data_IF_865327627929
#
_entry.id   IF_865327627929
#
_cell.length_a   1.000
_cell.length_b   1.000
_cell.length_c   1.000
_cell.angle_alpha   90.00
_cell.angle_beta   90.00
_cell.angle_gamma   90.00
#
_symmetry.space_group_name_H-M   'P 1'
#
loop_
_entity.id
_entity.type
_entity.pdbx_description
1 polymer ?
#
# COMPACT_ATOMS: atom_id res chain seq x y z
N UNK A 1 77.89 -8.72 -53.04
CA UNK A 1 76.59 -7.92 -52.70
C UNK A 1 75.15 -7.99 -52.58
N UNK A 2 74.64 -8.80 -52.35
CA UNK A 2 73.84 -9.26 -52.26
C UNK A 2 72.55 -8.03 -51.66
N UNK A 3 71.67 -7.92 -52.65
CA UNK A 3 70.05 -6.91 -52.17
C UNK A 3 69.29 -7.59 -51.03
N UNK A 4 68.93 -7.57 -49.84
CA UNK A 4 67.82 -7.72 -49.37
C UNK A 4 66.90 -7.14 -49.41
N UNK A 5 65.47 -7.75 -50.47
CA UNK A 5 64.26 -6.71 -50.59
C UNK A 5 63.48 -6.77 -49.27
N UNK A 6 63.42 -5.93 -48.46
CA UNK A 6 62.16 -5.86 -47.17
C UNK A 6 60.74 -5.63 -48.46
N UNK A 7 59.78 -6.96 -48.32
CA UNK A 7 58.51 -6.93 -48.87
C UNK A 7 57.99 -6.32 -47.95
N UNK A 8 57.48 -4.78 -47.48
CA UNK A 8 56.48 -4.05 -46.63
C UNK A 8 54.77 -4.83 -47.07
N UNK A 9 54.22 -6.54 -46.09
CA UNK A 9 53.38 -6.59 -45.50
C UNK A 9 52.12 -5.64 -45.27
N UNK A 10 51.66 -4.24 -46.32
CA UNK A 10 50.39 -3.77 -45.95
C UNK A 10 49.08 -4.24 -45.58
N UNK A 11 49.16 -4.79 -44.80
CA UNK A 11 47.48 -5.66 -44.38
C UNK A 11 47.27 -4.88 -43.66
N UNK A 12 46.25 -3.80 -44.56
CA UNK A 12 44.95 -3.44 -43.83
C UNK A 12 44.33 -4.41 -43.19
N UNK A 13 44.54 -4.14 -41.59
CA UNK A 13 43.48 -4.42 -40.49
C UNK A 13 42.29 -3.69 -40.78
N UNK A 14 41.54 -4.67 -41.24
CA UNK A 14 39.68 -4.83 -41.58
C UNK A 14 38.84 -5.08 -40.24
N UNK A 15 39.48 -5.36 -38.99
CA UNK A 15 38.95 -5.23 -37.57
C UNK A 15 38.11 -4.48 -37.13
N UNK A 16 38.07 -3.54 -37.26
CA UNK A 16 36.95 -2.09 -36.65
C UNK A 16 35.31 -2.50 -37.11
N UNK A 17 35.41 -2.66 -38.66
CA UNK A 17 34.33 -2.09 -39.09
C UNK A 17 33.14 -3.22 -38.62
N UNK A 18 33.45 -4.49 -38.52
CA UNK A 18 32.07 -5.60 -38.43
C UNK A 18 31.40 -5.18 -37.07
N UNK A 19 32.38 -4.28 -36.06
CA UNK A 19 31.87 -4.24 -34.46
C UNK A 19 31.04 -2.77 -34.94
N UNK A 20 31.79 -2.04 -35.54
CA UNK A 20 31.27 -0.60 -35.79
C UNK A 20 29.33 -0.92 -36.46
N UNK A 21 29.27 -1.95 -37.35
CA UNK A 21 28.24 -2.04 -37.83
C UNK A 21 27.39 -2.87 -37.15
N UNK A 22 27.59 -3.58 -36.41
CA UNK A 22 26.96 -4.58 -35.32
C UNK A 22 26.78 -3.59 -34.36
N UNK A 23 27.11 -2.67 -33.76
CA UNK A 23 26.80 -1.70 -32.77
C UNK A 23 25.70 -0.87 -32.99
N UNK A 24 25.94 -0.25 -34.50
CA UNK A 24 24.73 0.78 -34.98
C UNK A 24 23.54 0.05 -35.51
N UNK A 25 23.49 -1.54 -36.10
CA UNK A 25 22.56 -1.94 -36.55
C UNK A 25 21.81 -2.41 -35.05
N UNK A 26 22.47 -2.91 -33.76
CA UNK A 26 21.85 -2.75 -32.65
C UNK A 26 21.22 -1.56 -32.08
N UNK A 27 21.48 -0.31 -32.19
CA UNK A 27 21.30 0.81 -31.38
C UNK A 27 19.95 1.51 -32.29
N UNK A 28 20.24 1.37 -33.89
CA UNK A 28 19.36 1.75 -34.91
C UNK A 28 18.42 1.02 -34.54
N UNK A 29 18.17 -0.40 -35.09
CA UNK A 29 16.96 -1.39 -35.12
C UNK A 29 16.28 -1.29 -33.55
N UNK A 30 17.00 -1.65 -32.94
CA UNK A 30 16.47 -1.04 -31.21
C UNK A 30 15.72 0.54 -30.69
N UNK A 31 16.16 1.62 -31.60
CA UNK A 31 15.57 2.31 -31.69
C UNK A 31 14.34 2.59 -32.59
N UNK A 32 14.24 2.44 -33.68
CA UNK A 32 13.10 1.92 -34.41
C UNK A 32 11.85 1.07 -33.85
N UNK A 33 12.58 0.12 -33.04
CA UNK A 33 11.36 -1.04 -32.46
C UNK A 33 11.08 -0.45 -31.58
N UNK A 34 11.73 0.49 -30.72
CA UNK A 34 11.31 1.69 -29.53
C UNK A 34 10.05 2.26 -29.83
N UNK A 35 10.61 3.12 -31.37
CA UNK A 35 9.63 4.14 -31.85
C UNK A 35 8.26 3.88 -32.26
N UNK A 36 7.92 2.26 -32.83
CA UNK A 36 6.93 1.75 -33.19
C UNK A 36 6.23 0.92 -32.56
N UNK A 37 6.93 0.33 -31.62
CA UNK A 37 6.41 -0.28 -29.96
C UNK A 37 5.07 -0.01 -30.09
N UNK A 38 3.84 -0.18 -28.97
CA UNK A 38 2.53 0.47 -27.95
C UNK A 38 2.74 0.90 -27.32
N UNK A 39 3.04 2.20 -26.91
CA UNK A 39 3.08 2.86 -25.65
C UNK A 39 2.25 2.52 -24.38
N UNK A 40 2.65 2.36 -23.72
CA UNK A 40 1.94 1.91 -22.26
C UNK A 40 1.20 3.24 -21.55
N UNK A 41 0.20 3.07 -20.53
CA UNK A 41 -0.93 4.00 -20.11
C UNK A 41 -0.11 3.45 -18.79
N UNK A 42 -0.01 2.51 -18.55
CA UNK A 42 0.48 1.42 -17.14
C UNK A 42 1.11 0.70 -17.01
N UNK A 43 2.38 0.52 -16.06
CA UNK A 43 3.04 -1.12 -15.76
C UNK A 43 2.33 -1.30 -14.66
N UNK A 44 1.93 -2.60 -15.46
CA UNK A 44 0.98 -3.31 -14.47
C UNK A 44 1.58 -4.71 -13.46
N UNK A 45 2.76 -5.06 -13.94
CA UNK A 45 3.70 -5.20 -12.52
C UNK A 45 4.27 -4.47 -11.69
N UNK A 46 4.44 -3.33 -11.74
CA UNK A 46 4.55 -2.24 -10.83
C UNK A 46 3.61 -0.99 -10.30
N UNK A 47 2.36 -1.85 -10.68
CA UNK A 47 0.89 -1.49 -10.48
C UNK A 47 1.02 0.30 -10.52
N UNK A 48 1.39 0.94 -11.34
CA UNK A 48 1.92 2.53 -11.25
C UNK A 48 1.41 2.94 -12.69
N UNK A 49 1.24 3.93 -12.88
CA UNK A 49 0.99 4.68 -14.29
C UNK A 49 2.90 5.09 -14.87
N UNK A 50 2.63 4.77 -16.14
CA UNK A 50 3.55 4.70 -16.57
C UNK A 50 3.76 5.91 -17.35
N UNK A 51 5.28 6.87 -17.43
CA UNK A 51 5.21 7.81 -17.47
C UNK A 51 4.74 8.55 -18.77
N UNK A 52 4.62 9.43 -19.55
CA UNK A 52 3.63 9.66 -20.30
C UNK A 52 4.83 10.72 -21.00
N UNK A 53 4.86 11.18 -22.79
CA UNK A 53 6.29 11.76 -23.06
C UNK A 53 5.69 13.32 -22.59
N UNK A 54 6.39 14.26 -22.07
CA UNK A 54 6.22 15.53 -21.48
C UNK A 54 6.25 16.97 -22.39
N UNK A 55 5.40 17.24 -22.42
CA UNK A 55 5.07 18.49 -23.43
C UNK A 55 6.06 19.05 -23.33
N UNK A 56 6.40 19.34 -24.88
CA UNK A 56 7.84 20.52 -25.01
C UNK A 56 7.27 21.69 -24.62
N UNK A 57 8.59 22.51 -23.66
CA UNK A 57 8.20 23.85 -23.87
C UNK A 57 9.90 24.47 -23.57
N UNK A 58 9.86 25.99 -24.40
CA UNK A 58 11.11 26.60 -23.86
C UNK A 58 11.73 26.70 -22.44
N UNK A 59 11.03 27.20 -21.74
CA UNK A 59 11.16 27.36 -20.03
C UNK A 59 11.50 25.97 -19.79
N UNK A 60 10.59 24.78 -19.89
CA UNK A 60 10.94 23.29 -19.65
C UNK A 60 12.34 22.72 -19.89
N UNK A 61 12.62 22.97 -21.30
CA UNK A 61 14.24 22.99 -21.89
C UNK A 61 15.06 23.80 -20.94
N UNK A 62 15.12 24.90 -20.32
CA UNK A 62 15.75 25.45 -19.65
C UNK A 62 16.03 25.07 -18.19
N UNK A 63 15.20 24.94 -17.34
CA UNK A 63 15.30 24.19 -16.05
C UNK A 63 15.49 22.61 -15.82
N UNK A 64 15.67 22.07 -17.08
CA UNK A 64 15.90 20.64 -17.31
C UNK A 64 14.26 19.49 -16.55
N UNK A 65 13.39 20.23 -16.56
CA UNK A 65 12.61 19.00 -16.45
C UNK A 65 11.39 18.36 -17.42
N UNK A 66 11.76 18.77 -18.93
CA UNK A 66 11.46 18.66 -19.75
C UNK A 66 12.76 17.22 -20.09
N UNK A 67 13.66 17.08 -20.01
CA UNK A 67 14.82 16.42 -19.82
C UNK A 67 14.61 14.94 -18.81
N UNK A 68 14.62 15.46 -17.54
CA UNK A 68 14.02 14.49 -16.39
C UNK A 68 13.02 13.93 -17.27
N UNK A 69 11.37 14.55 -17.52
CA UNK A 69 10.51 13.98 -18.00
C UNK A 69 10.75 12.74 -19.25
N UNK A 70 11.35 13.36 -20.09
CA UNK A 70 11.80 12.79 -21.34
C UNK A 70 12.28 11.39 -20.84
N UNK A 71 13.88 11.80 -20.01
CA UNK A 71 14.08 9.96 -19.38
C UNK A 71 13.17 9.18 -18.87
N UNK A 72 12.00 9.95 -17.79
CA UNK A 72 11.26 8.82 -16.71
C UNK A 72 10.64 8.39 -18.22
N UNK A 73 10.15 9.10 -18.81
CA UNK A 73 9.20 8.37 -20.49
C UNK A 73 10.21 7.44 -21.07
N UNK A 74 10.93 7.51 -21.40
CA UNK A 74 11.81 6.57 -21.99
C UNK A 74 12.42 4.92 -21.38
N UNK A 75 12.60 5.68 -19.96
CA UNK A 75 12.62 4.21 -18.82
C UNK A 75 11.40 3.48 -19.11
N UNK A 76 10.32 3.86 -18.62
CA UNK A 76 9.21 3.24 -18.99
C UNK A 76 8.43 3.19 -19.98
N UNK A 77 8.45 3.34 -21.12
CA UNK A 77 8.49 2.84 -22.34
C UNK A 77 9.48 1.52 -23.42
N UNK A 78 10.04 1.82 -22.63
CA UNK A 78 11.21 0.87 -23.29
C UNK A 78 11.16 -0.37 -23.70
N UNK A 79 11.19 -1.37 -24.87
CA UNK A 79 9.83 -2.22 -25.65
C UNK A 79 10.26 -3.72 -24.48
N UNK A 80 11.49 -3.70 -23.91
CA UNK A 80 12.13 -4.78 -23.53
C UNK A 80 12.15 -4.92 -21.52
N UNK A 81 11.42 -3.71 -21.35
CA UNK A 81 11.66 -3.42 -19.78
C UNK A 81 11.72 -4.19 -19.10
N UNK A 82 10.52 -4.88 -19.28
CA UNK A 82 10.02 -6.19 -17.96
C UNK A 82 11.09 -6.99 -18.09
N UNK A 83 11.42 -7.50 -18.90
CA UNK A 83 12.43 -8.67 -18.86
C UNK A 83 13.80 -8.15 -18.48
N UNK A 84 13.85 -6.92 -19.58
CA UNK A 84 15.31 -6.22 -18.27
C UNK A 84 15.51 -6.29 -16.81
N UNK A 85 14.58 -5.49 -16.01
CA UNK A 85 14.09 -5.47 -15.03
C UNK A 85 14.18 -6.57 -14.17
N UNK A 86 13.42 -7.95 -14.67
CA UNK A 86 13.07 -9.00 -13.92
C UNK A 86 14.95 -9.89 -14.12
N UNK A 87 15.36 -9.72 -15.31
CA UNK A 87 17.00 -10.27 -15.64
C UNK A 87 18.01 -9.53 -14.90
N UNK A 88 17.75 -8.02 -13.96
CA UNK A 88 18.10 -7.32 -12.95
C UNK A 88 18.01 -8.04 -11.67
N UNK A 89 16.84 -7.65 -11.43
CA UNK A 89 16.77 -8.57 -10.17
C UNK A 89 16.51 -9.84 -9.76
N UNK A 90 16.87 -10.62 -11.04
CA UNK A 90 17.06 -12.17 -10.72
C UNK A 90 18.97 -12.53 -10.39
N UNK A 91 19.12 -11.06 -11.14
CA UNK A 91 20.91 -11.27 -10.83
C UNK A 91 21.16 -10.59 -9.84
N UNK A 92 20.71 -9.59 -9.31
CA UNK A 92 21.12 -9.01 -8.16
C UNK A 92 20.58 -9.91 -6.49
N UNK A 93 19.70 -10.81 -6.40
CA UNK A 93 19.15 -11.94 -4.89
C UNK A 93 20.31 -12.77 -5.82
N UNK A 94 20.83 -13.48 -6.90
CA UNK A 94 21.02 -14.61 -7.15
C UNK A 94 22.88 -14.42 -7.04
N UNK A 95 23.18 -13.23 -7.33
CA UNK A 95 24.52 -13.04 -7.81
C UNK A 95 24.73 -12.09 -6.48
N UNK A 96 24.34 -11.08 -6.36
CA UNK A 96 25.07 -10.23 -5.15
C UNK A 96 24.04 -10.62 -3.70
N UNK A 97 23.08 -11.24 -3.72
CA UNK A 97 22.57 -11.95 -2.21
C UNK A 97 21.92 -10.86 -1.66
N UNK A 98 21.33 -9.80 -2.37
CA UNK A 98 20.85 -8.65 -1.78
C UNK A 98 19.39 -9.03 -0.67
N UNK A 99 19.76 -8.64 0.37
CA UNK A 99 18.65 -8.83 1.09
C UNK A 99 17.62 -7.63 1.21
N UNK A 100 17.30 -6.55 0.27
CA UNK A 100 17.07 -5.67 0.48
C UNK A 100 16.73 -4.91 -1.60
N UNK A 101 15.29 -4.79 -1.64
CA UNK A 101 14.89 -4.10 -3.13
C UNK A 101 14.28 -3.47 -2.96
N UNK A 102 14.25 -2.27 -3.54
CA UNK A 102 13.03 -1.06 -3.59
C UNK A 102 12.31 -0.56 -2.27
N UNK A 103 13.01 -0.69 -1.49
CA UNK A 103 12.27 -0.28 0.08
C UNK A 103 12.08 -1.39 0.91
N UNK A 104 11.81 -2.29 0.04
CA UNK A 104 11.54 -3.76 0.79
C UNK A 104 12.43 -5.16 1.30
N UNK A 105 12.21 -5.45 2.39
CA UNK A 105 13.73 -6.66 3.04
C UNK A 105 13.51 -7.80 2.31
N UNK A 106 14.01 -8.49 2.04
CA UNK A 106 13.80 -9.89 1.68
C UNK A 106 14.03 -10.96 2.29
N UNK A 107 13.03 -11.41 3.26
CA UNK A 107 12.81 -12.68 4.44
C UNK A 107 13.19 -13.61 3.88
N UNK A 108 13.33 -14.58 4.99
CA UNK A 108 12.96 -16.17 4.86
C UNK A 108 11.97 -16.33 4.31
N UNK A 109 11.73 -17.76 3.98
CA UNK A 109 10.97 -17.97 3.57
C UNK A 109 9.76 -17.48 2.22
N UNK A 110 10.21 -16.64 1.23
CA UNK A 110 9.89 -15.45 0.50
C UNK A 110 9.02 -14.53 1.30
N UNK A 111 9.18 -14.16 2.64
CA UNK A 111 8.53 -12.80 3.50
C UNK A 111 9.14 -11.69 3.01
N UNK A 112 8.45 -10.69 2.40
CA UNK A 112 8.88 -9.63 2.06
C UNK A 112 7.89 -8.41 3.13
N UNK A 113 9.35 -7.33 4.06
CA UNK A 113 8.64 -7.08 4.78
C UNK A 113 9.11 -5.42 4.82
N UNK A 114 8.45 -4.18 4.89
CA UNK A 114 8.82 -3.14 4.51
C UNK A 114 9.82 -2.78 5.21
N UNK A 115 11.30 -1.90 4.63
CA UNK A 115 12.32 -1.70 5.57
C UNK A 115 12.25 -0.86 6.57
N UNK A 116 12.08 -0.47 7.89
CA UNK A 116 11.85 0.66 9.13
C UNK A 116 13.47 0.65 9.62
N UNK A 117 14.40 1.61 9.35
CA UNK A 117 15.46 1.14 9.84
C UNK A 117 15.74 2.28 10.78
N UNK A 118 15.28 3.53 10.45
CA UNK A 118 14.81 4.70 11.01
C UNK A 118 13.89 5.16 11.21
N UNK A 119 13.37 5.79 12.15
CA UNK A 119 12.56 6.91 12.11
C UNK A 119 13.14 8.21 12.30
N UNK A 120 13.19 9.14 11.11
CA UNK A 120 14.05 10.77 11.02
C UNK A 120 13.32 11.68 12.15
N UNK A 121 13.42 12.96 11.85
CA UNK A 121 12.78 13.73 12.74
C UNK A 121 11.72 14.75 12.04
N UNK A 122 11.17 14.44 11.11
CA UNK A 122 9.68 14.34 10.54
C UNK A 122 9.10 13.83 10.45
N UNK A 123 9.61 12.71 10.39
CA UNK A 123 7.94 11.34 10.68
C UNK A 123 7.94 11.32 12.24
N UNK A 124 9.28 11.42 13.36
CA UNK A 124 8.98 11.99 14.63
C UNK A 124 8.21 13.30 15.04
N UNK A 125 8.36 14.16 14.61
CA UNK A 125 6.84 15.08 14.40
C UNK A 125 6.25 14.39 14.00
N UNK A 126 5.93 14.16 13.02
CA UNK A 126 4.58 13.62 12.37
C UNK A 126 3.87 12.76 13.32
N UNK A 127 4.28 11.70 13.39
CA UNK A 127 3.78 10.91 14.66
C UNK A 127 3.64 11.66 15.89
N UNK A 128 4.30 12.17 16.29
CA UNK A 128 4.03 13.15 17.72
C UNK A 128 2.54 14.28 17.83
N UNK A 129 2.28 15.03 16.30
CA UNK A 129 1.14 15.52 15.54
C UNK A 129 -0.13 14.28 16.03
N UNK A 130 0.23 13.37 15.38
CA UNK A 130 -0.74 12.35 14.72
C UNK A 130 -1.89 12.00 15.94
N UNK A 131 -0.49 11.77 16.92
CA UNK A 131 -0.99 11.13 18.08
C UNK A 131 -1.65 12.21 19.01
N UNK A 132 -1.43 13.30 18.92
CA UNK A 132 -1.78 14.61 19.54
C UNK A 132 -3.22 14.35 19.16
N UNK A 133 -3.92 14.74 17.83
CA UNK A 133 -4.95 14.81 17.19
C UNK A 133 -5.78 13.66 17.62
N UNK A 134 -5.14 12.61 17.15
CA UNK A 134 -6.11 11.17 17.75
C UNK A 134 -7.02 11.70 19.20
N UNK A 135 -5.67 12.03 20.16
CA UNK A 135 -5.81 12.31 21.61
C UNK A 135 -7.22 12.88 22.38
N UNK A 136 -6.53 14.24 21.60
CA UNK A 136 -7.65 15.52 21.50
C UNK A 136 -9.31 15.30 20.80
N UNK A 137 -8.98 14.55 19.44
CA UNK A 137 -10.49 14.13 19.06
C UNK A 137 -10.72 13.27 20.26
N UNK A 138 -10.77 11.99 20.75
CA UNK A 138 -11.14 10.99 21.72
C UNK A 138 -11.28 11.94 23.11
N UNK A 139 -11.05 12.86 23.33
CA UNK A 139 -10.89 13.89 24.60
C UNK A 139 -12.32 14.50 24.49
N UNK A 140 -12.35 15.02 23.08
CA UNK A 140 -13.22 16.03 22.66
C UNK A 140 -14.77 14.85 22.71
N UNK A 141 -14.68 13.45 22.45
CA UNK A 141 -15.60 12.56 22.20
C UNK A 141 -15.78 11.19 23.26
N UNK A 142 -16.05 11.37 24.48
CA UNK A 142 -15.68 10.48 26.00
C UNK A 142 -16.66 9.33 25.96
N UNK A 143 -16.29 8.08 25.58
CA UNK A 143 -16.23 7.03 25.89
C UNK A 143 -16.74 6.60 24.02
N UNK A 144 -16.69 7.26 22.95
CA UNK A 144 -16.99 6.92 22.08
C UNK A 144 -15.96 6.63 21.01
N UNK A 145 -14.77 6.81 21.55
CA UNK A 145 -13.74 6.22 20.44
C UNK A 145 -12.66 5.28 20.59
N UNK A 146 -12.38 4.42 19.87
CA UNK A 146 -11.80 3.22 19.79
C UNK A 146 -10.65 3.49 19.05
N UNK A 147 -9.40 3.34 19.42
CA UNK A 147 -8.33 3.26 18.06
C UNK A 147 -7.23 1.67 18.71
N UNK A 148 -7.42 1.28 17.39
CA UNK A 148 -6.64 -0.17 16.89
C UNK A 148 -5.84 0.27 15.98
N UNK A 149 -4.88 0.16 16.50
CA UNK A 149 -2.95 0.06 15.36
C UNK A 149 -2.79 -1.24 15.09
N UNK A 150 -2.53 -1.41 13.79
CA UNK A 150 -2.07 -2.98 13.51
C UNK A 150 -0.90 -2.31 13.46
N UNK A 151 0.01 -3.85 14.03
CA UNK A 151 1.45 -3.80 13.90
C UNK A 151 1.99 -4.37 12.40
N UNK A 152 2.86 -3.98 12.26
CA UNK A 152 4.14 -4.43 11.42
C UNK A 152 3.80 -5.84 10.82
N UNK A 153 4.21 -6.69 10.25
CA UNK A 153 4.29 -7.81 9.78
C UNK A 153 5.54 -8.32 10.53
N UNK A 154 6.66 -7.09 9.98
CA UNK A 154 8.17 -7.57 11.12
C UNK A 154 8.48 -7.72 12.75
N UNK A 155 7.26 -7.27 12.93
CA UNK A 155 6.82 -7.37 15.10
C UNK A 155 6.44 -9.09 14.96
N UNK A 156 5.59 -9.60 14.25
CA UNK A 156 4.38 -10.67 14.73
C UNK A 156 5.21 -12.10 13.86
N UNK A 157 6.53 -11.65 12.74
CA UNK A 157 7.26 -13.06 12.21
C UNK A 157 8.90 -12.11 12.23
N UNK A 158 9.88 -11.75 13.09
CA UNK A 158 10.51 -11.27 13.39
C UNK A 158 11.66 -12.20 12.99
N UNK A 159 11.53 -13.84 13.16
CA UNK A 159 12.31 -14.62 13.14
C UNK A 159 12.59 -14.67 11.43
N UNK A 160 11.64 -14.32 10.71
CA UNK A 160 11.43 -14.40 8.37
C UNK A 160 12.50 -13.45 8.60
N UNK A 161 12.78 -12.49 9.33
CA UNK A 161 13.44 -11.16 8.64
C UNK A 161 14.99 -11.48 8.56
N UNK A 162 15.34 -10.74 7.38
CA UNK A 162 17.09 -11.02 6.88
C UNK A 162 17.64 -10.91 8.57
N UNK A 163 18.92 -12.10 8.18
CA UNK A 163 19.61 -12.17 9.78
C UNK A 163 20.30 -10.45 10.00
N UNK A 164 20.22 -10.11 10.99
CA UNK A 164 20.87 -8.35 11.46
C UNK A 164 20.06 -7.19 10.83
N UNK A 165 18.81 -7.55 10.47
CA UNK A 165 18.11 -6.39 10.13
C UNK A 165 18.07 -5.70 11.14
N UNK A 166 18.54 -4.23 11.77
CA UNK A 166 18.75 -3.63 12.11
C UNK A 166 17.08 -2.55 12.31
N UNK A 167 15.62 -3.43 12.35
CA UNK A 167 14.94 -2.82 12.30
C UNK A 167 14.53 -1.91 13.68
N UNK A 168 13.54 -0.49 13.45
CA UNK A 168 13.44 0.22 14.32
C UNK A 168 13.01 -1.08 16.23
N UNK A 169 12.86 0.03 17.04
CA UNK A 169 11.92 -0.84 17.93
C UNK A 169 10.76 -0.31 17.55
N UNK A 170 9.90 -0.75 17.13
CA UNK A 170 8.43 -0.56 16.99
C UNK A 170 7.60 -1.00 18.24
N UNK A 171 8.27 -2.38 18.86
CA UNK A 171 6.99 -2.70 20.16
C UNK A 171 7.24 -1.28 21.02
N UNK A 172 8.70 -0.88 21.51
CA UNK A 172 8.48 0.40 22.39
C UNK A 172 7.59 1.88 21.85
N UNK A 173 7.71 1.67 20.15
CA UNK A 173 7.05 2.81 19.99
C UNK A 173 5.85 2.88 19.96
N UNK A 174 5.11 1.00 19.84
CA UNK A 174 3.89 1.03 20.21
C UNK A 174 3.02 1.19 21.52
N UNK A 175 3.76 0.93 22.00
CA UNK A 175 3.47 1.12 24.15
C UNK A 175 3.45 3.05 24.58
N UNK A 176 4.48 3.65 23.73
CA UNK A 176 4.41 5.07 23.77
C UNK A 176 2.80 5.60 23.32
N UNK A 177 2.97 5.31 21.92
CA UNK A 177 1.33 5.64 21.19
C UNK A 177 -0.13 4.49 21.94
N UNK A 178 0.21 3.91 22.59
CA UNK A 178 -1.04 3.40 23.31
C UNK A 178 -0.95 3.87 24.64
N UNK A 179 0.14 3.80 25.13
CA UNK A 179 0.34 4.60 26.53
C UNK A 179 -0.95 6.33 26.56
N UNK A 180 -0.59 7.05 25.60
CA UNK A 180 -0.95 8.35 25.08
C UNK A 180 -2.28 8.48 24.94
N UNK A 181 -2.34 7.46 23.52
CA UNK A 181 -4.20 7.63 23.45
C UNK A 181 -4.90 6.61 24.40
N UNK A 182 -4.46 5.98 24.85
CA UNK A 182 -5.62 5.38 25.66
C UNK A 182 -5.70 6.15 26.87
N UNK A 183 -4.90 7.28 26.83
CA UNK A 183 -6.07 8.48 28.27
C UNK A 183 -7.36 9.06 27.37
N UNK A 184 -7.40 9.19 26.70
CA UNK A 184 -8.95 9.50 25.77
C UNK A 184 -9.44 8.20 25.41
N UNK A 185 -9.27 7.46 24.97
CA UNK A 185 -9.92 6.37 23.89
C UNK A 185 -9.64 4.82 24.56
N UNK A 186 -10.57 4.05 24.18
CA UNK A 186 -10.04 2.96 24.53
C UNK A 186 -8.88 1.97 23.32
N UNK A 187 -8.23 1.65 23.31
CA UNK A 187 -7.30 0.87 22.88
C UNK A 187 -7.45 -0.70 22.36
N UNK A 188 -6.90 -0.87 21.07
CA UNK A 188 -6.87 -2.23 20.71
C UNK A 188 -5.34 -2.80 20.58
N UNK A 189 -4.70 -3.31 21.19
CA UNK A 189 -3.09 -3.93 21.02
C UNK A 189 -3.12 -5.61 20.75
N UNK A 190 -2.60 -5.56 19.15
CA UNK A 190 -3.29 -6.80 18.45
C UNK A 190 -1.80 -7.75 18.91
N UNK A 191 -0.70 -7.41 19.47
CA UNK A 191 0.53 -7.48 19.15
C UNK A 191 0.38 -9.05 19.98
N UNK A 192 0.25 -9.37 20.80
CA UNK A 192 0.03 -10.74 21.24
C UNK A 192 -1.04 -11.60 21.17
N UNK A 193 -2.62 -11.16 20.47
CA UNK A 193 -3.17 -11.54 20.16
C UNK A 193 -2.35 -12.40 18.42
N UNK A 194 -2.02 -11.66 17.98
CA UNK A 194 -1.30 -12.25 16.78
C UNK A 194 -0.08 -12.99 16.36
N UNK A 195 0.64 -12.61 17.61
CA UNK A 195 1.73 -13.47 18.60
C UNK A 195 1.16 -15.10 18.58
N UNK A 196 0.56 -15.09 19.06
CA UNK A 196 -0.31 -16.53 19.34
C UNK A 196 -0.92 -17.17 18.37
N UNK A 197 -1.94 -16.41 17.65
CA UNK A 197 -1.99 -16.88 16.24
C UNK A 197 -1.11 -16.78 14.92
N UNK A 198 0.36 -16.75 15.44
CA UNK A 198 0.78 -16.52 13.73
C UNK A 198 1.13 -17.34 13.14
N UNK A 199 0.66 -18.55 13.08
CA UNK A 199 0.42 -19.76 12.29
C UNK A 199 -0.47 -20.04 11.16
N UNK A 200 -1.56 -18.99 11.52
CA UNK A 200 -3.10 -18.69 11.04
C UNK A 200 -2.63 -17.56 9.71
N UNK A 201 -2.07 -17.68 9.34
CA UNK A 201 -1.50 -16.77 7.72
C UNK A 201 -2.14 -15.26 7.74
N UNK A 202 -1.65 -15.02 9.39
CA UNK A 202 -2.38 -13.44 9.21
C UNK A 202 -2.19 -12.33 8.34
N UNK A 203 -0.48 -12.45 7.64
CA UNK A 203 -0.15 -11.13 6.78
C UNK A 203 0.26 -11.78 5.41
N UNK A 204 -0.02 -11.35 4.71
CA UNK A 204 0.76 -11.49 3.19
C UNK A 204 2.35 -11.56 3.12
N UNK A 205 2.43 -12.46 2.45
CA UNK A 205 3.80 -12.25 2.08
C UNK A 205 4.42 -11.47 1.14
N UNK A 206 3.73 -11.24 0.49
CA UNK A 206 4.19 -10.32 -1.02
C UNK A 206 3.50 -8.74 -0.75
N UNK A 207 2.38 -8.28 0.27
CA UNK A 207 2.08 -7.29 0.02
C UNK A 207 1.97 -7.38 1.89
N UNK A 208 1.92 -5.56 1.43
CA UNK A 208 2.32 -4.59 3.30
C UNK A 208 0.72 -4.78 4.03
N UNK A 209 0.18 -5.27 3.49
CA UNK A 209 -1.48 -5.58 4.20
C UNK A 209 -1.47 -7.03 5.08
N UNK A 210 -2.06 -7.03 6.06
CA UNK A 210 -2.60 -8.26 6.87
C UNK A 210 -3.84 -8.96 5.75
N UNK A 211 -3.53 -10.14 5.83
CA UNK A 211 -5.11 -11.05 5.15
C UNK A 211 -6.27 -10.77 5.78
N UNK A 212 -7.33 -11.48 5.47
CA UNK A 212 -8.54 -10.90 5.67
C UNK A 212 -9.14 -11.86 6.80
N UNK A 213 -8.00 -13.06 6.95
CA UNK A 213 -8.31 -13.43 7.98
C UNK A 213 -7.51 -12.82 9.63
N UNK A 214 -6.10 -11.80 9.53
CA UNK A 214 -6.02 -11.31 10.31
C UNK A 214 -6.75 -10.10 10.59
N UNK A 215 -7.22 -9.54 9.51
CA UNK A 215 -8.39 -8.39 9.84
C UNK A 215 -9.80 -8.95 10.47
N UNK A 216 -10.18 -9.76 10.31
CA UNK A 216 -10.82 -10.85 11.49
C UNK A 216 -10.79 -10.99 12.76
N UNK A 217 -9.40 -11.29 13.17
CA UNK A 217 -9.07 -11.27 14.06
C UNK A 217 -8.80 -10.47 14.65
N UNK A 218 -8.49 -9.12 14.68
CA UNK A 218 -8.73 -8.14 15.02
C UNK A 218 -9.81 -7.62 15.31
N UNK A 219 -11.23 -7.64 14.46
CA UNK A 219 -12.26 -7.57 14.56
C UNK A 219 -13.07 -8.33 15.86
N UNK A 220 -12.38 -9.95 16.09
CA UNK A 220 -12.67 -10.44 17.47
C UNK A 220 -12.03 -9.82 18.23
N UNK A 221 -11.09 -9.11 18.55
CA UNK A 221 -10.55 -8.28 19.35
C UNK A 221 -11.72 -6.82 19.58
N UNK A 222 -11.89 -6.25 18.78
CA UNK A 222 -12.93 -4.94 18.59
C UNK A 222 -14.21 -5.48 18.93
N UNK A 223 -15.14 -6.79 18.57
CA UNK A 223 -16.20 -7.39 19.28
C UNK A 223 -16.32 -7.75 20.96
N UNK A 224 -15.15 -7.84 21.17
CA UNK A 224 -14.57 -9.01 22.84
C UNK A 224 -14.58 -7.10 23.16
N UNK A 225 -13.86 -6.12 23.09
CA UNK A 225 -13.72 -4.96 23.52
C UNK A 225 -15.17 -4.40 23.66
N UNK A 226 -16.42 -4.45 22.74
CA UNK A 226 -17.65 -3.78 22.47
C UNK A 226 -18.32 -4.87 23.23
N UNK A 227 -18.53 -5.74 23.60
CA UNK A 227 -19.53 -6.84 24.02
C UNK A 227 -20.41 -7.33 22.81
N UNK A 228 -19.61 -7.24 21.85
CA UNK A 228 -20.65 -7.75 20.49
C UNK A 228 -20.35 -9.09 19.85
N UNK A 229 -21.19 -9.89 19.62
CA UNK A 229 -21.15 -11.30 18.87
C UNK A 229 -20.36 -10.62 17.28
N UNK A 230 -19.12 -11.54 17.11
CA UNK A 230 -18.09 -11.78 16.03
C UNK A 230 -19.51 -12.43 15.09
N UNK A 231 -18.99 -12.18 13.91
CA UNK A 231 -19.22 -12.69 12.89
C UNK A 231 -18.85 -13.85 12.39
N UNK A 232 -19.75 -15.25 12.79
CA UNK A 232 -19.61 -16.75 12.75
C UNK A 232 -19.40 -17.15 11.25
N UNK A 233 -18.04 -17.69 11.42
CA UNK A 233 -17.48 -17.91 9.80
C UNK A 233 -17.55 -19.20 9.49
N UNK A 234 -18.11 -20.09 10.57
CA UNK A 234 -18.36 -21.67 10.66
C UNK A 234 -19.65 -21.79 9.92
N UNK A 235 -20.20 -20.78 10.28
CA UNK A 235 -22.23 -20.56 9.01
C UNK A 235 -21.87 -20.36 7.85
N UNK A 236 -21.07 -19.86 7.38
CA UNK A 236 -20.46 -19.89 5.64
C UNK A 236 -19.28 -19.99 4.88
N UNK A 237 -19.23 -20.40 3.76
CA UNK A 237 -18.50 -20.94 2.84
C UNK A 237 -17.75 -19.36 2.62
N UNK A 238 -15.92 -19.86 2.41
CA UNK A 238 -15.35 -18.69 2.07
C UNK A 238 -15.02 -18.80 0.55
N UNK A 239 -14.78 -17.86 -0.09
CA UNK A 239 -14.33 -17.50 -1.69
C UNK A 239 -12.74 -17.32 -1.54
N UNK A 240 -11.91 -18.32 -2.02
CA UNK A 240 -10.25 -17.77 -2.11
C UNK A 240 -10.11 -17.50 -3.76
N UNK A 241 -9.35 -16.49 -3.81
CA UNK A 241 -8.99 -15.99 -4.91
C UNK A 241 -7.36 -16.26 -4.81
N UNK A 242 -6.53 -16.83 -5.95
CA UNK A 242 -5.51 -17.25 -5.86
C UNK A 242 -4.91 -16.04 -7.13
N UNK A 243 -3.33 -16.51 -7.07
CA UNK A 243 -2.51 -15.66 -7.81
C UNK A 243 -2.93 -13.91 -7.59
N UNK A 244 -2.68 -13.75 -6.20
CA UNK A 244 -2.46 -12.11 -5.50
C UNK A 244 -0.95 -12.17 -4.84
N UNK A 245 -0.03 -10.87 -5.83
CA UNK A 245 0.94 -10.58 -6.04
C UNK A 245 0.54 -8.84 -5.22
N UNK A 246 1.23 -9.20 -4.59
CA UNK A 246 0.95 -7.32 -3.64
C UNK A 246 1.70 -6.49 -3.38
N UNK A 247 1.94 -5.10 -3.17
CA UNK A 247 2.84 -4.46 -3.49
C UNK A 247 4.46 -4.22 -3.06
N UNK A 248 4.40 -5.36 -2.02
CA UNK A 248 5.64 -5.45 -1.88
C UNK A 248 6.63 -6.48 -2.98
N UNK A 249 5.77 -7.31 -3.78
CA UNK A 249 5.93 -8.04 -4.88
C UNK A 249 6.04 -6.57 -6.26
N UNK A 250 5.66 -5.84 -6.02
CA UNK A 250 5.44 -4.58 -7.20
C UNK A 250 7.12 -3.87 -6.89
N UNK A 251 6.90 -3.66 -6.07
CA UNK A 251 8.66 -2.86 -5.60
C UNK A 251 9.62 -3.56 -5.71
N UNK A 252 9.23 -4.71 -5.39
CA UNK A 252 11.10 -5.92 -5.52
C UNK A 252 10.79 -6.58 -7.10
N UNK A 253 10.08 -7.07 -7.94
CA UNK A 253 9.65 -7.47 -8.74
C UNK A 253 10.67 -9.74 -8.74
N UNK A 254 10.04 -9.86 -7.35
CA UNK A 254 11.40 -11.03 -7.23
C UNK A 254 10.76 -12.25 -8.03
N UNK A 255 11.81 -12.83 -9.00
CA UNK A 255 11.52 -13.50 -10.06
C UNK A 255 11.04 -15.36 -9.34
N UNK A 256 11.08 -15.71 -8.26
CA UNK A 256 10.48 -17.19 -7.96
C UNK A 256 10.03 -17.05 -6.30
N UNK A 257 8.85 -15.68 -6.50
CA UNK A 257 7.92 -15.92 -5.41
C UNK A 257 6.46 -16.41 -5.71
N UNK A 258 6.14 -16.96 -4.38
CA UNK A 258 5.01 -17.36 -4.52
C UNK A 258 3.78 -16.70 -4.10
N UNK A 259 2.48 -16.77 -4.83
CA UNK A 259 1.53 -16.02 -4.99
C UNK A 259 0.99 -16.04 -3.34
N UNK A 260 0.27 -14.76 -3.05
CA UNK A 260 -0.44 -14.78 -1.63
C UNK A 260 -2.08 -15.24 -2.29
N UNK A 261 -2.78 -15.70 -1.68
CA UNK A 261 -4.52 -15.91 -1.55
C UNK A 261 -4.84 -14.82 -0.82
N UNK A 262 -6.38 -14.76 -1.16
CA UNK A 262 -7.13 -13.99 -0.63
C UNK A 262 -8.54 -14.59 -0.20
N UNK A 263 -8.71 -15.14 0.78
CA UNK A 263 -9.96 -15.50 1.13
C UNK A 263 -10.63 -14.95 1.84
N UNK A 264 -11.70 -14.67 1.55
CA UNK A 264 -12.76 -13.83 2.33
C UNK A 264 -14.03 -14.47 2.31
N UNK A 265 -15.15 -13.88 2.92
CA UNK A 265 -16.06 -13.86 3.30
C UNK A 265 -17.32 -13.54 2.02
N UNK A 266 -17.86 -14.24 1.23
CA UNK A 266 -19.23 -12.96 0.63
C UNK A 266 -20.07 -12.10 1.90
N UNK A 267 -20.07 -11.19 2.42
CA UNK A 267 -20.86 -10.07 3.19
C UNK A 267 -21.41 -9.18 1.99
N UNK A 268 -22.60 -9.34 1.90
CA UNK A 268 -23.30 -8.88 0.80
C UNK A 268 -23.95 -7.57 1.58
N UNK A 269 -23.47 -6.45 1.45
CA UNK A 269 -24.13 -4.85 1.78
C UNK A 269 -23.90 -3.74 1.03
N UNK A 270 -25.10 -2.84 0.79
CA UNK A 270 -24.55 -1.81 -0.38
C UNK A 270 -23.73 -0.74 0.50
N UNK A 271 -22.58 -0.15 -0.62
CA UNK A 271 -21.70 0.89 -0.14
C UNK A 271 -22.35 2.15 -1.11
N UNK A 272 -22.17 3.36 -0.45
CA UNK A 272 -22.67 4.31 -1.03
C UNK A 272 -21.65 5.20 -1.15
N UNK A 273 -20.35 5.08 -2.18
CA UNK A 273 -19.29 6.38 -2.09
C UNK A 273 -19.68 7.81 -2.18
N UNK A 274 -19.08 8.59 -1.77
CA UNK A 274 -19.95 9.91 -1.96
C UNK A 274 -18.35 11.12 -2.50
N UNK A 275 -19.03 11.74 -3.02
CA UNK A 275 -17.98 12.76 -3.97
C UNK A 275 -18.04 14.17 -3.06
N UNK A 276 -17.17 14.47 -2.44
CA UNK A 276 -17.08 15.32 -0.89
C UNK A 276 -17.07 16.80 -1.81
N UNK A 277 -18.01 18.06 -2.18
CA UNK A 277 -18.11 19.09 -2.33
C UNK A 277 -17.87 20.24 -1.15
N UNK A 278 -17.95 19.82 0.04
CA UNK A 278 -17.00 21.00 1.48
C UNK A 278 -17.40 20.00 2.33
N UNK A 279 -17.05 20.78 3.51
CA UNK A 279 -17.37 20.12 5.05
C UNK A 279 -19.16 19.71 5.44
N UNK A 280 -19.06 18.99 5.45
CA UNK A 280 -20.35 18.42 5.78
C UNK A 280 -21.32 17.90 4.56
N UNK A 281 -20.60 18.62 3.25
CA UNK A 281 -21.23 18.33 1.90
C UNK A 281 -21.00 17.45 0.81
N UNK A 282 -21.43 16.94 0.90
CA UNK A 282 -21.17 14.90 0.01
C UNK A 282 -22.10 14.86 -1.01
N UNK A 283 -22.12 14.30 -1.94
CA UNK A 283 -23.19 13.89 -2.91
C UNK A 283 -22.92 12.44 -3.56
N UNK A 284 -23.94 11.54 -3.21
CA UNK A 284 -23.52 10.16 -3.61
C UNK A 284 -23.42 9.99 -4.83
N UNK A 285 -22.41 9.50 -5.35
CA UNK A 285 -21.77 9.41 -6.66
C UNK A 285 -21.77 8.07 -7.64
N UNK A 286 -21.48 6.57 -6.83
CA UNK A 286 -21.85 5.66 -7.20
C UNK A 286 -22.55 4.88 -5.56
N UNK A 287 -23.01 3.62 -6.05
CA UNK A 287 -23.20 2.64 -5.27
C UNK A 287 -23.00 1.11 -5.58
N UNK A 288 -21.69 0.65 -5.24
CA UNK A 288 -21.40 -0.72 -5.20
C UNK A 288 -21.53 -1.48 -4.03
N UNK A 289 -21.47 -2.76 -4.40
CA UNK A 289 -20.93 -3.83 -3.06
C UNK A 289 -20.16 -3.67 -2.38
N UNK A 290 -19.71 -4.02 -1.10
CA UNK A 290 -18.57 -3.89 -0.22
C UNK A 290 -17.51 -4.45 -0.79
N UNK A 291 -17.85 -5.81 -1.57
CA UNK A 291 -16.51 -6.76 -2.02
C UNK A 291 -17.16 -6.13 -3.45
N UNK A 292 -16.27 -5.58 -4.56
CA UNK A 292 -16.00 -5.46 -5.54
C UNK A 292 -15.07 -6.80 -6.68
N UNK A 293 -16.09 -7.41 -6.39
CA UNK A 293 -15.58 -8.58 -7.27
C UNK A 293 -14.78 -8.63 -8.94
N UNK A 294 -15.22 -7.43 -9.50
CA UNK A 294 -14.24 -7.46 -10.22
C UNK A 294 -12.91 -6.74 -10.39
N UNK A 295 -12.48 -6.16 -9.21
CA UNK A 295 -11.43 -6.18 -8.69
C UNK A 295 -10.23 -7.03 -8.62
N UNK A 296 -11.01 -8.17 -7.99
CA UNK A 296 -9.87 -9.64 -8.19
C UNK A 296 -9.51 -9.89 -9.61
N UNK A 297 -9.93 -9.77 -10.88
CA UNK A 297 -9.81 -9.66 -12.10
C UNK A 297 -8.44 -8.46 -12.29
N UNK A 298 -8.23 -7.56 -11.41
CA UNK A 298 -6.93 -6.72 -11.67
C UNK A 298 -6.11 -7.08 -11.13
N UNK A 299 -4.97 -6.05 -11.61
CA UNK A 299 -3.25 -6.22 -10.53
C UNK A 299 -3.67 -6.12 -9.08
N UNK A 300 -4.46 -5.16 -8.55
CA UNK A 300 -4.78 -4.88 -7.32
C UNK A 300 -6.01 -5.53 -6.93
N UNK A 301 -5.81 -6.33 -6.95
CA UNK A 301 -6.82 -7.69 -5.86
C UNK A 301 -7.40 -6.66 -4.52
N UNK A 302 -6.44 -6.65 -3.71
CA UNK A 302 -6.92 -6.10 -2.34
C UNK A 302 -8.06 -4.57 -2.53
N UNK A 303 -7.83 -4.17 -3.91
CA UNK A 303 -8.78 -2.99 -3.95
C UNK A 303 -10.53 -3.58 -3.79
N UNK A 304 -10.51 -4.96 -4.28
CA UNK A 304 -11.55 -5.29 -4.29
C UNK A 304 -12.62 -4.81 -2.98
N UNK A 305 -11.75 -4.68 -1.94
CA UNK A 305 -12.62 -4.70 -0.47
C UNK A 305 -12.74 -3.14 -0.92
N UNK A 306 -13.97 -2.50 -0.24
CA UNK A 306 -14.36 -1.36 -0.17
C UNK A 306 -14.37 -0.35 -1.65
N UNK A 307 -14.01 -1.12 -2.69
CA UNK A 307 -13.83 -0.31 -3.73
C UNK A 307 -12.78 0.55 -3.80
N UNK A 308 -11.55 0.03 -2.79
CA UNK A 308 -9.98 0.57 -2.60
C UNK A 308 -10.58 2.01 -1.51
N UNK A 309 -9.73 3.08 -1.89
CA UNK A 309 -9.81 4.07 -0.65
C UNK A 309 -10.40 5.60 -1.46
N UNK A 310 -11.44 5.56 -0.69
CA UNK A 310 -12.77 6.25 -1.05
C UNK A 310 -12.33 7.56 -0.09
N UNK A 311 -12.69 8.87 -0.36
CA UNK A 311 -12.79 9.84 0.90
C UNK A 311 -13.98 9.57 1.27
N UNK A 312 -15.41 9.33 1.39
CA UNK A 312 -16.44 9.07 2.27
C UNK A 312 -17.11 7.85 1.91
N UNK A 313 -17.10 6.94 2.55
CA UNK A 313 -18.66 6.11 1.91
C UNK A 313 -19.20 6.23 3.06
N UNK A 314 -20.79 5.14 2.96
CA UNK A 314 -21.77 4.88 4.09
C UNK A 314 -21.87 3.37 3.89
N UNK A 315 -22.26 2.05 4.85
CA UNK A 315 -22.80 1.26 3.84
C UNK A 315 -23.54 0.65 5.01
N UNK A 316 -24.62 0.13 4.76
CA UNK A 316 -25.97 -0.38 5.34
C UNK A 316 -25.43 -1.65 5.71
N UNK A 317 -25.37 -2.02 6.99
CA UNK A 317 -25.73 -2.95 7.88
C UNK A 317 -26.68 -3.65 8.51
N UNK A 318 -26.49 -4.79 9.00
CA UNK A 318 -27.41 -5.71 9.68
C UNK A 318 -27.88 -5.62 10.94
N UNK A 319 -27.00 -5.10 11.68
CA UNK A 319 -26.78 -5.23 13.10
C UNK A 319 -28.10 -3.87 13.62
N UNK A 320 -27.22 -3.41 14.76
CA UNK A 320 -27.90 -2.11 15.31
C UNK A 320 -26.60 -0.65 15.53
N UNK A 321 -27.38 0.19 15.92
CA UNK A 321 -26.06 1.71 16.11
C UNK A 321 -25.70 1.95 15.08
N UNK A 322 -24.75 2.62 15.31
CA UNK A 322 -24.14 3.42 13.56
C UNK A 322 -22.31 3.38 14.17
N UNK A 323 -21.80 3.44 13.61
CA UNK A 323 -20.16 3.94 13.63
C UNK A 323 -19.52 4.22 12.56
N UNK A 324 -18.71 5.42 13.09
CA UNK A 324 -17.86 5.90 11.71
C UNK A 324 -16.12 5.37 12.11
N UNK A 325 -15.51 4.65 10.67
CA UNK A 325 -14.33 4.26 10.78
C UNK A 325 -13.37 4.93 9.93
N UNK A 326 -12.44 5.74 10.51
CA UNK A 326 -11.43 6.25 10.33
C UNK A 326 -10.46 5.69 10.26
N UNK A 327 -9.65 5.26 8.85
CA UNK A 327 -9.01 4.66 8.53
C UNK A 327 -7.53 4.81 7.46
N UNK A 328 -6.66 4.15 7.52
CA UNK A 328 -6.03 3.58 6.17
C UNK A 328 -6.41 2.32 5.49
N UNK A 329 -5.98 1.63 4.22
CA UNK A 329 -6.11 0.69 3.74
C UNK A 329 -6.43 -0.74 4.50
N UNK A 330 -5.75 -0.91 5.63
CA UNK A 330 -5.77 -2.15 6.46
C UNK A 330 -7.14 -2.19 6.58
N UNK A 331 -8.39 -1.22 7.26
CA UNK A 331 -9.67 -1.37 7.25
C UNK A 331 -10.42 -1.75 6.33
N UNK A 332 -9.81 -1.64 4.95
CA UNK A 332 -10.34 -2.60 4.17
C UNK A 332 -10.86 -3.53 3.66
N UNK A 333 -10.46 -4.80 4.30
CA UNK A 333 -10.79 -5.85 4.70
C UNK A 333 -11.18 -5.98 5.65
N UNK A 334 -11.42 -4.88 6.73
CA UNK A 334 -12.30 -5.72 8.63
C UNK A 334 -13.65 -4.74 8.37
N UNK A 335 -13.91 -3.92 7.56
CA UNK A 335 -14.55 -3.36 7.32
C UNK A 335 -16.35 -4.00 7.09
N UNK A 336 -15.70 -4.94 5.83
CA UNK A 336 -17.09 -5.57 6.17
C UNK A 336 -17.55 -6.46 6.88
N UNK A 337 -16.88 -6.97 7.30
CA UNK A 337 -17.54 -7.41 9.09
C UNK A 337 -18.24 -7.00 10.10
N UNK A 338 -17.78 -5.42 10.03
CA UNK A 338 -18.80 -4.64 11.11
C UNK A 338 -20.23 -4.82 10.26
N UNK A 339 -20.81 -5.44 9.43
CA UNK A 339 -22.02 -5.20 8.46
C UNK A 339 -22.74 -6.07 9.55
N UNK A 340 -22.46 -7.05 10.39
CA UNK A 340 -22.82 -7.80 10.69
C UNK A 340 -23.56 -7.23 12.43
N UNK A 341 -23.11 -6.24 12.73
CA UNK A 341 -22.72 -5.57 14.48
C UNK A 341 -23.63 -4.81 14.30
N UNK A 342 -23.35 -3.65 12.76
CA UNK A 342 -24.44 -2.29 12.97
C UNK A 342 -25.05 -2.16 11.72
N UNK A 343 -25.66 -0.81 12.04
CA UNK A 343 -26.83 -0.86 11.16
C UNK A 343 -26.55 0.25 9.98
N UNK A 344 -25.26 1.11 10.33
CA UNK A 344 -24.86 1.83 9.55
C UNK A 344 -23.28 2.25 9.89
N UNK A 345 -22.88 2.25 9.16
CA UNK A 345 -21.12 1.84 8.63
C UNK A 345 -20.73 3.45 7.90
N UNK A 346 -20.17 4.75 8.79
CA UNK A 346 -19.73 5.11 7.61
C UNK A 346 -17.72 5.05 7.49
N UNK A 347 -17.33 5.48 6.81
CA UNK A 347 -15.77 4.75 6.60
C UNK A 347 -15.37 6.62 6.08
N UNK A 348 -14.30 7.05 6.42
CA UNK A 348 -13.40 8.01 6.20
C UNK A 348 -11.56 7.89 5.88
N UNK A 349 -11.25 8.50 4.61
CA UNK A 349 -10.03 8.17 4.60
C UNK A 349 -9.40 9.75 4.06
N UNK A 350 -8.51 10.04 5.15
CA UNK A 350 -8.06 11.21 5.09
C UNK A 350 -7.23 11.99 3.95
N UNK A 351 -6.77 11.03 3.17
CA UNK A 351 -5.74 11.08 1.76
C UNK A 351 -7.17 11.63 0.96
N UNK A 352 -8.27 11.67 0.87
CA UNK A 352 -9.42 11.95 0.05
C UNK A 352 -10.18 12.71 0.77
N UNK A 353 -10.34 12.77 2.10
CA UNK A 353 -11.55 13.46 2.84
C UNK A 353 -10.30 14.53 3.75
N UNK A 354 -10.70 16.06 3.13
CA UNK A 354 -9.71 16.98 3.84
C UNK A 354 -10.18 17.98 4.68
N UNK A 355 -11.44 17.46 5.78
CA UNK A 355 -12.26 18.14 6.73
C UNK A 355 -12.47 17.27 8.03
N UNK A 356 -12.73 17.95 8.69
CA UNK A 356 -12.92 17.80 10.25
C UNK A 356 -14.00 16.50 10.58
N UNK A 357 -14.02 16.08 11.60
CA UNK A 357 -15.36 14.98 11.29
C UNK A 357 -16.45 15.53 12.14
N UNK A 358 -16.42 16.67 13.48
CA UNK A 358 -17.53 16.56 14.23
C UNK A 358 -19.02 16.96 13.19
N UNK A 359 -18.60 18.12 12.44
CA UNK A 359 -19.69 18.13 11.48
C UNK A 359 -20.77 16.77 10.92
N UNK A 360 -19.30 16.28 10.22
CA UNK A 360 -20.34 14.60 9.64
C UNK A 360 -20.86 13.59 10.75
N UNK A 361 -19.70 13.53 11.76
CA UNK A 361 -20.65 12.87 13.14
C UNK A 361 -22.10 13.45 13.51
N UNK A 362 -21.96 14.97 13.92
CA UNK A 362 -23.16 15.27 14.39
C UNK A 362 -24.19 15.20 13.34
N UNK A 363 -23.90 15.53 11.76
CA UNK A 363 -24.95 15.35 10.49
C UNK A 363 -25.59 14.27 10.62
N UNK A 364 -24.85 12.78 10.33
CA UNK A 364 -25.04 11.69 10.29
C UNK A 364 -25.57 10.90 11.38
N UNK A 365 -25.21 11.22 12.82
CA UNK A 365 -26.32 10.77 13.95
C UNK A 365 -24.96 9.28 14.53
N UNK A 366 -23.55 9.38 13.90
CA UNK A 366 -22.34 8.06 14.76
C UNK A 366 -22.84 8.10 16.12
N UNK A 367 -22.84 6.66 16.48
CA UNK A 367 -23.00 6.64 17.83
C UNK A 367 -21.01 6.36 18.09
N UNK A 368 -20.56 5.99 17.43
CA UNK A 368 -19.28 5.37 17.74
C UNK A 368 -18.39 5.76 16.62
N UNK A 369 -16.84 6.13 16.89
CA UNK A 369 -15.76 6.33 15.99
C UNK A 369 -14.79 4.63 16.64
N UNK A 370 -14.19 4.41 15.40
CA UNK A 370 -12.97 3.71 15.37
C UNK A 370 -11.95 4.46 14.40
N UNK A 371 -10.96 4.09 14.85
CA UNK A 371 -9.68 4.80 14.60
C UNK A 371 -8.24 3.95 14.10
N UNK A 372 -8.76 3.27 12.42
CA UNK A 372 -8.24 2.15 12.39
C UNK A 372 -7.19 2.29 11.45
N UNK A 373 -5.80 2.35 11.90
CA UNK A 373 -4.16 2.86 11.22
C UNK A 373 -3.51 1.21 11.18
N UNK A 374 -2.63 0.95 10.13
CA UNK A 374 -1.42 0.18 10.66
C UNK A 374 -0.27 1.59 11.04
N UNK A 375 0.93 0.96 11.59
CA UNK A 375 1.49 1.64 12.64
C UNK A 375 2.76 2.18 11.34
N UNK A 376 3.01 1.72 10.14
CA UNK A 376 3.87 2.51 8.96
C UNK A 376 3.28 3.77 8.66
N UNK A 377 1.61 3.33 8.41
CA UNK A 377 0.97 4.93 7.90
C UNK A 377 0.96 5.39 9.40
N UNK A 378 0.40 5.19 10.18
CA UNK A 378 0.16 6.24 11.37
C UNK A 378 1.44 7.18 11.67
N UNK A 379 2.65 6.43 11.75
CA UNK A 379 3.78 7.66 11.85
C UNK A 379 3.98 8.00 10.93
N UNK A 380 3.36 8.13 9.81
CA UNK A 380 3.67 9.18 8.48
C UNK A 380 2.67 9.74 7.85
N UNK A 381 1.30 9.90 8.25
CA UNK A 381 0.29 10.44 7.70
C UNK A 381 -0.11 11.82 8.12
N UNK A 382 0.45 12.54 6.97
CA UNK A 382 0.12 13.83 7.20
C UNK A 382 -1.25 13.99 7.21
N UNK A 383 -2.14 13.51 7.00
CA UNK A 383 -3.27 14.09 6.88
C UNK A 383 -4.39 14.22 7.91
N UNK A 384 -4.06 13.01 8.62
CA UNK A 384 -4.24 12.45 10.08
C UNK A 384 -4.84 13.26 11.32
N UNK A 385 -3.88 14.56 10.74
CA UNK A 385 -4.26 15.78 11.85
C UNK A 385 -5.49 16.75 11.54
N UNK A 386 -6.44 16.11 10.25
CA UNK A 386 -7.63 16.39 10.08
C UNK A 386 -8.88 16.08 10.87
N UNK A 387 -8.60 15.15 11.71
CA UNK A 387 -9.21 14.42 12.70
C UNK A 387 -9.75 15.09 14.18
N UNK A 388 -8.63 15.96 14.33
CA UNK A 388 -8.85 17.24 15.37
C UNK A 388 -9.31 18.46 14.69
N UNK A 389 -9.40 19.05 13.68
CA UNK A 389 -10.11 19.91 13.01
C UNK A 389 -11.53 20.39 13.41
N UNK A 390 -11.54 21.55 14.41
CA UNK A 390 -12.71 21.96 14.39
C UNK A 390 -13.85 22.13 13.25
N UNK A 391 -14.64 21.74 13.55
CA UNK A 391 -16.12 22.14 12.18
C UNK A 391 -15.32 23.50 12.34
N UNK A 392 -15.97 24.02 10.86
CA UNK A 392 -16.10 25.55 10.29
C UNK A 392 -17.48 26.30 10.32
N UNK A 393 -18.33 24.57 10.11
CA UNK A 393 -19.49 25.13 10.73
C UNK A 393 -20.15 26.11 11.96
N UNK A 394 -20.52 26.92 11.94
CA UNK A 394 -20.99 27.46 13.19
C UNK A 394 -21.91 28.18 13.01
#
# INVERSE_FOLDING_TARGET
>A
MSKVVYRKNGGRRRTGYPLLVLCAVLLFGFSLVNIVWPKRTQLELENRKAAQLPAFSVSALLDGSWQSGFARWMQDQFSLRDAAVNTQRAADEVLFRKAEEGGILLGKDRWMFTKLFTVDDTTRKQLAKNVQAVSEFAANHPGKVTFLLAPSASVIYPEELPAGAPMVDENAMLDDIFAKVGQSADVIDLRGTFTDLKDEYLYFKTDHHWTPNGAYRAYEQFCGLKGLTPFDRAAHEPITVTDFQGTHYSATRLWNVENDEITYYPLDSLMTIYKITGEAAYEPETTENIVNVQKFDTRDKYAAFLDGNNGYSTIEGRGTGSILVVKDSYANSFVPYLTENYAKIGVVDFRNFKYGLDSTIEKEGYDEVLVLYNFQTFIADTNLIYISRPSTLS
#
